data_IF_006258057994
#
_entry.id   IF_006258057994
#
_cell.length_a   1.000
_cell.length_b   1.000
_cell.length_c   1.000
_cell.angle_alpha   90.00
_cell.angle_beta   90.00
_cell.angle_gamma   90.00
#
_symmetry.space_group_name_H-M   'P 1'
#
loop_
_entity.id
_entity.type
_entity.pdbx_description
1 polymer ?
#
# COMPACT_ATOMS: atom_id res chain seq x y z
N UNK A 1 -5.23 -80.46 -24.34
CA UNK A 1 -5.63 -80.06 -23.21
C UNK A 1 -4.87 -78.89 -22.43
N UNK A 2 -5.74 -77.68 -22.47
CA UNK A 2 -5.10 -76.39 -22.15
C UNK A 2 -5.15 -76.35 -21.19
N UNK A 3 -3.58 -75.94 -20.44
CA UNK A 3 -3.66 -75.32 -18.75
C UNK A 3 -3.83 -74.02 -18.83
N UNK A 4 -4.93 -73.81 -18.12
CA UNK A 4 -5.24 -72.37 -17.29
C UNK A 4 -4.02 -71.96 -16.41
N UNK A 5 -3.63 -70.63 -16.58
CA UNK A 5 -2.73 -70.06 -16.01
C UNK A 5 -3.29 -68.57 -15.14
N UNK A 6 -4.17 -68.57 -14.14
CA UNK A 6 -4.89 -67.28 -13.57
C UNK A 6 -3.61 -66.68 -13.06
N UNK A 7 -3.67 -65.20 -13.20
CA UNK A 7 -2.35 -64.40 -13.04
C UNK A 7 -3.12 -63.21 -12.45
N UNK A 8 -2.50 -62.53 -11.13
CA UNK A 8 -2.76 -61.58 -10.14
C UNK A 8 -3.55 -60.44 -10.71
N UNK A 9 -4.52 -60.03 -10.20
CA UNK A 9 -4.66 -58.70 -10.32
C UNK A 9 -4.23 -57.74 -8.72
N UNK A 10 -3.18 -56.79 -9.08
CA UNK A 10 -2.82 -56.02 -8.14
C UNK A 10 -3.50 -54.61 -9.06
N UNK A 11 -4.69 -54.16 -7.85
CA UNK A 11 -4.97 -53.02 -8.02
C UNK A 11 -3.66 -51.54 -7.61
N UNK A 12 -3.60 -51.05 -8.68
CA UNK A 12 -2.92 -49.64 -8.65
C UNK A 12 -3.90 -48.71 -8.60
N UNK A 13 -4.38 -48.09 -6.97
CA UNK A 13 -5.22 -47.30 -6.83
C UNK A 13 -4.45 -45.62 -7.60
N UNK A 14 -4.78 -44.76 -8.35
CA UNK A 14 -4.42 -44.03 -8.73
C UNK A 14 -4.90 -42.94 -8.23
N UNK A 15 -4.66 -41.96 -7.04
CA UNK A 15 -4.76 -40.42 -6.55
C UNK A 15 -4.90 -39.53 -7.72
N UNK A 16 -6.42 -39.57 -8.62
CA UNK A 16 -6.51 -38.73 -9.25
C UNK A 16 -6.75 -37.17 -8.22
N UNK A 17 -5.65 -36.40 -8.47
CA UNK A 17 -5.68 -34.79 -8.21
C UNK A 17 -6.42 -33.81 -9.25
N UNK A 18 -7.72 -34.04 -8.93
CA UNK A 18 -9.00 -33.03 -9.74
C UNK A 18 -8.50 -32.14 -9.79
N UNK A 19 -7.72 -31.43 -11.35
CA UNK A 19 -7.82 -30.25 -11.26
C UNK A 19 -9.43 -29.91 -12.09
N UNK A 20 -10.03 -29.10 -11.14
CA UNK A 20 -11.58 -28.53 -11.43
C UNK A 20 -11.05 -27.61 -12.67
N UNK A 21 -11.31 -28.08 -14.03
CA UNK A 21 -11.39 -26.65 -15.21
C UNK A 21 -12.54 -26.09 -14.46
N UNK A 22 -12.40 -24.60 -14.48
CA UNK A 22 -13.85 -24.02 -14.62
C UNK A 22 -14.37 -23.43 -15.73
N UNK A 23 -15.44 -23.84 -15.98
CA UNK A 23 -16.11 -24.06 -17.39
C UNK A 23 -16.18 -22.98 -17.49
N UNK A 24 -16.54 -22.78 -18.96
CA UNK A 24 -16.87 -21.67 -19.22
C UNK A 24 -18.01 -20.58 -19.05
N UNK A 25 -19.07 -21.25 -18.13
CA UNK A 25 -20.17 -20.42 -17.89
C UNK A 25 -19.56 -19.82 -16.33
N UNK A 26 -18.20 -19.71 -15.84
CA UNK A 26 -17.42 -19.37 -14.81
C UNK A 26 -16.84 -18.18 -15.16
N UNK A 27 -16.37 -18.15 -16.55
CA UNK A 27 -15.21 -17.53 -16.91
C UNK A 27 -16.16 -15.98 -17.27
N UNK A 28 -17.40 -16.73 -18.48
CA UNK A 28 -18.55 -15.33 -18.64
C UNK A 28 -19.06 -14.55 -17.50
N UNK A 29 -19.23 -14.94 -16.67
CA UNK A 29 -19.63 -14.56 -15.45
C UNK A 29 -18.88 -13.82 -14.58
N UNK A 30 -17.86 -14.17 -14.40
CA UNK A 30 -16.30 -13.36 -14.00
C UNK A 30 -16.00 -12.09 -14.99
N UNK A 31 -16.25 -12.15 -16.18
CA UNK A 31 -15.93 -11.49 -17.49
C UNK A 31 -17.09 -10.37 -17.07
N UNK A 32 -18.35 -10.50 -16.52
CA UNK A 32 -19.35 -9.49 -16.93
C UNK A 32 -19.34 -9.01 -15.27
N UNK A 33 -19.00 -9.74 -14.34
CA UNK A 33 -18.65 -8.86 -13.25
C UNK A 33 -17.24 -8.06 -13.13
N UNK A 34 -16.53 -8.77 -13.79
CA UNK A 34 -14.90 -7.56 -14.07
C UNK A 34 -15.63 -6.76 -14.59
N UNK A 35 -16.02 -6.24 -15.75
CA UNK A 35 -16.30 -5.51 -16.43
C UNK A 35 -17.43 -4.25 -15.86
N UNK A 36 -17.97 -4.24 -14.81
CA UNK A 36 -18.80 -3.37 -13.69
C UNK A 36 -17.41 -3.00 -12.66
N UNK A 37 -16.56 -3.61 -12.46
CA UNK A 37 -15.99 -3.30 -11.27
C UNK A 37 -14.33 -2.61 -10.98
N UNK A 38 -13.81 -3.17 -12.34
CA UNK A 38 -12.53 -2.76 -12.54
C UNK A 38 -12.02 -1.29 -12.69
N UNK A 39 -13.26 -0.69 -13.18
CA UNK A 39 -13.00 1.52 -12.98
C UNK A 39 -13.96 1.49 -11.90
N UNK A 40 -14.18 0.70 -10.54
CA UNK A 40 -15.03 1.10 -9.21
C UNK A 40 -14.10 2.53 -8.75
N UNK A 41 -13.18 2.28 -8.60
CA UNK A 41 -11.69 2.58 -7.58
C UNK A 41 -11.75 2.37 -6.51
N UNK A 42 -13.01 0.90 -6.06
CA UNK A 42 -13.01 0.61 -4.83
C UNK A 42 -12.29 -0.74 -4.24
N UNK A 43 -11.43 -0.76 -3.85
CA UNK A 43 -10.63 -1.84 -3.29
C UNK A 43 -10.86 -3.62 -2.87
N UNK A 44 -12.18 -3.00 -2.22
CA UNK A 44 -13.01 -3.84 -1.44
C UNK A 44 -13.78 -4.59 -2.45
N UNK A 45 -14.61 -3.72 -3.56
CA UNK A 45 -14.59 -4.40 -4.62
C UNK A 45 -13.92 -5.61 -5.77
N UNK A 46 -12.59 -5.03 -5.39
CA UNK A 46 -11.43 -5.74 -6.38
C UNK A 46 -11.06 -6.81 -5.61
N UNK A 47 -11.13 -6.85 -4.25
CA UNK A 47 -10.84 -8.11 -2.93
C UNK A 47 -11.75 -8.90 -3.14
N UNK A 48 -12.92 -8.76 -3.59
CA UNK A 48 -14.04 -9.71 -3.28
C UNK A 48 -14.67 -10.38 -4.51
N UNK A 49 -13.78 -9.82 -5.82
CA UNK A 49 -13.95 -10.32 -6.87
C UNK A 49 -13.26 -11.55 -7.19
N UNK A 50 -11.71 -11.37 -6.61
CA UNK A 50 -11.11 -12.22 -6.56
C UNK A 50 -11.02 -13.48 -5.42
N UNK A 51 -11.81 -13.13 -4.57
CA UNK A 51 -12.50 -14.46 -3.73
C UNK A 51 -13.69 -15.19 -4.06
N UNK A 52 -14.66 -14.12 -4.85
CA UNK A 52 -15.80 -14.59 -5.58
C UNK A 52 -15.12 -15.45 -7.07
N UNK A 53 -14.12 -15.05 -7.53
CA UNK A 53 -13.75 -15.66 -8.84
C UNK A 53 -12.29 -16.08 -8.72
N UNK A 54 -12.04 -16.87 -8.24
CA UNK A 54 -10.27 -17.33 -8.20
C UNK A 54 -9.57 -18.35 -9.57
N UNK A 55 -8.84 -17.66 -9.78
CA UNK A 55 -8.76 -17.91 -11.40
C UNK A 55 -8.92 -17.78 -12.43
N UNK A 56 -9.59 -16.72 -12.31
CA UNK A 56 -10.61 -15.72 -13.33
C UNK A 56 -8.93 -15.82 -14.57
N UNK A 57 -9.36 -15.15 -15.78
CA UNK A 57 -8.85 -14.56 -16.82
C UNK A 57 -7.75 -13.44 -16.39
N UNK A 58 -8.99 -12.34 -15.02
CA UNK A 58 -8.50 -11.71 -14.45
C UNK A 58 -8.16 -10.96 -13.46
N UNK A 59 -7.44 -12.47 -12.78
CA UNK A 59 -7.29 -12.32 -11.77
C UNK A 59 -5.66 -11.39 -11.63
N UNK A 60 -4.78 -11.41 -12.44
CA UNK A 60 -3.64 -10.86 -12.56
C UNK A 60 -4.29 -9.30 -13.13
N UNK A 61 -5.01 -8.61 -13.84
CA UNK A 61 -5.77 -7.71 -13.67
C UNK A 61 -5.74 -6.72 -12.11
N UNK A 62 -6.77 -7.99 -11.55
CA UNK A 62 -7.27 -7.25 -10.52
C UNK A 62 -6.22 -7.41 -9.16
N UNK A 63 -5.50 -8.07 -9.53
CA UNK A 63 -3.78 -7.82 -8.98
C UNK A 63 -3.52 -6.32 -8.89
N UNK A 64 -3.24 -6.24 -9.81
CA UNK A 64 -2.45 -4.84 -10.41
C UNK A 64 -3.16 -3.58 -10.11
N UNK A 65 -4.79 -4.13 -10.29
CA UNK A 65 -6.03 -2.74 -9.79
C UNK A 65 -5.56 -2.10 -8.49
N UNK A 66 -5.90 -3.84 -7.62
CA UNK A 66 -5.73 -3.31 -6.25
C UNK A 66 -4.64 -2.99 -5.82
N UNK A 67 -3.21 -3.42 -6.09
CA UNK A 67 -2.10 -2.81 -5.61
C UNK A 67 -1.72 -1.37 -6.07
N UNK A 68 -2.21 -0.98 -7.23
CA UNK A 68 -2.30 0.29 -7.57
C UNK A 68 -3.37 1.83 -6.25
N UNK A 69 -4.72 0.64 -6.30
CA UNK A 69 -6.00 1.45 -5.53
C UNK A 69 -5.65 1.33 -3.93
N UNK A 70 -4.44 0.25 -3.35
CA UNK A 70 -4.26 0.41 -1.92
C UNK A 70 -3.18 1.29 -1.53
N UNK A 71 -1.90 1.56 -2.82
CA UNK A 71 -0.91 2.75 -2.93
C UNK A 71 -1.51 4.07 -3.06
N UNK A 72 -3.13 4.16 -3.61
CA UNK A 72 -3.88 5.36 -4.09
C UNK A 72 -4.86 5.73 -2.62
N UNK A 73 -5.00 4.56 -1.81
CA UNK A 73 -6.32 5.26 -0.88
C UNK A 73 -5.06 5.11 0.59
N UNK A 74 -3.86 4.64 0.32
CA UNK A 74 -2.44 5.57 1.30
C UNK A 74 -2.68 7.12 1.17
N UNK A 75 -2.85 7.34 -0.29
CA UNK A 75 -3.10 8.71 -0.40
C UNK A 75 -4.64 9.41 -0.18
N UNK A 76 -5.61 8.89 0.23
CA UNK A 76 -6.98 8.96 0.69
C UNK A 76 -7.42 10.12 1.40
N UNK A 77 -8.12 11.48 0.41
CA UNK A 77 -7.98 12.77 0.85
C UNK A 77 -6.92 13.88 0.76
N UNK A 78 -5.57 13.07 0.03
CA UNK A 78 -5.00 13.71 -0.53
C UNK A 78 -5.75 15.41 -0.56
N UNK A 79 -4.59 16.45 0.62
CA UNK A 79 -5.51 17.61 0.69
C UNK A 79 -4.93 18.31 -0.12
N UNK A 80 -5.94 19.45 -0.60
CA UNK A 80 -6.16 20.62 -1.28
C UNK A 80 -4.56 20.88 -1.52
N UNK A 81 -3.55 20.87 -2.44
CA UNK A 81 -2.90 21.88 -2.23
C UNK A 81 -2.60 22.76 -1.89
N UNK A 82 -1.80 23.17 -0.82
CA UNK A 82 -1.71 24.73 -0.45
C UNK A 82 -2.88 24.68 1.23
N UNK A 83 -3.61 24.09 1.55
CA UNK A 83 -4.22 23.68 2.26
C UNK A 83 -3.61 23.14 3.64
N UNK A 84 -2.64 22.50 3.39
CA UNK A 84 -1.62 22.18 4.68
C UNK A 84 -0.93 23.42 5.94
N UNK A 85 -1.19 23.27 7.26
CA UNK A 85 -1.06 24.63 7.77
C UNK A 85 -0.23 24.01 9.17
N UNK A 86 1.44 24.54 9.31
CA UNK A 86 2.11 24.09 10.37
C UNK A 86 1.73 23.40 11.64
N UNK A 87 0.74 24.48 12.70
CA UNK A 87 -0.33 23.74 13.66
C UNK A 87 -1.80 23.48 13.27
N UNK A 88 -2.09 23.13 11.85
CA UNK A 88 -3.29 23.02 11.77
C UNK A 88 -3.68 20.98 11.67
N UNK A 89 -5.02 20.81 12.27
CA UNK A 89 -4.75 19.17 12.06
C UNK A 89 -4.74 18.68 10.49
N UNK A 90 -3.88 17.68 10.05
CA UNK A 90 -3.81 17.09 9.23
C UNK A 90 -5.16 16.23 8.70
N UNK A 91 -5.31 16.23 7.32
CA UNK A 91 -6.54 15.04 6.83
C UNK A 91 -5.96 14.99 5.47
N UNK A 92 -6.08 13.78 5.15
CA UNK A 92 -6.18 13.21 4.07
C UNK A 92 -4.28 12.66 3.80
N UNK A 93 -3.97 11.93 4.90
CA UNK A 93 -2.98 11.72 4.58
C UNK A 93 -2.36 10.06 5.17
N UNK A 94 -3.47 9.32 5.11
CA UNK A 94 -3.85 8.39 6.22
C UNK A 94 -4.33 8.33 6.99
N UNK A 95 -4.75 7.00 7.63
CA UNK A 95 -4.84 6.90 9.08
C UNK A 95 -4.24 7.86 10.55
N UNK A 96 -3.20 7.25 10.02
CA UNK A 96 -2.11 7.47 10.86
C UNK A 96 -1.33 8.77 11.47
N UNK A 97 -1.94 9.55 10.36
CA UNK A 97 -1.59 11.17 10.81
C UNK A 97 -3.06 12.00 11.05
N UNK A 98 -4.44 11.16 10.66
CA UNK A 98 -5.23 11.87 10.82
C UNK A 98 -5.38 12.56 11.89
N UNK A 99 -5.69 14.06 12.06
CA UNK A 99 -6.47 15.24 13.46
C UNK A 99 -4.93 15.63 14.20
N UNK A 100 -3.59 15.23 13.79
CA UNK A 100 -2.25 15.63 14.24
C UNK A 100 -1.93 16.60 13.05
N UNK A 101 -1.01 17.67 13.71
CA UNK A 101 -0.41 18.76 13.20
C UNK A 101 0.82 18.40 13.02
N UNK A 102 1.39 19.11 11.87
CA UNK A 102 3.10 18.70 11.61
C UNK A 102 3.39 19.03 12.73
N UNK A 103 3.15 19.95 13.78
CA UNK A 103 4.16 20.63 14.98
C UNK A 103 4.00 18.98 15.62
N UNK A 104 2.74 18.84 16.60
CA UNK A 104 2.52 17.40 17.08
C UNK A 104 3.27 16.37 16.44
N UNK A 105 3.39 16.07 15.05
CA UNK A 105 4.01 14.77 14.81
C UNK A 105 5.95 14.73 14.88
N UNK A 106 5.69 15.87 15.04
CA UNK A 106 7.07 15.69 15.21
C UNK A 106 7.75 15.44 16.80
N UNK A 107 7.07 15.75 17.83
CA UNK A 107 7.41 15.26 18.88
C UNK A 107 7.14 13.69 19.09
N UNK A 108 6.48 12.91 18.03
CA UNK A 108 6.41 11.57 18.35
C UNK A 108 7.30 10.65 17.41
N UNK A 109 7.58 9.59 18.34
CA UNK A 109 8.85 8.37 17.53
C UNK A 109 9.05 8.10 16.59
N UNK A 110 9.97 7.84 15.84
CA UNK A 110 9.83 6.79 14.30
C UNK A 110 9.01 5.90 14.49
N UNK A 111 8.90 5.40 13.33
CA UNK A 111 8.60 4.25 13.06
C UNK A 111 9.31 3.48 11.93
N UNK A 112 10.35 4.11 11.47
CA UNK A 112 11.52 3.61 10.91
C UNK A 112 12.67 4.02 11.13
N UNK A 113 13.76 3.33 10.80
CA UNK A 113 14.93 3.88 11.35
C UNK A 113 15.58 5.39 10.56
N UNK A 114 16.07 6.22 11.28
CA UNK A 114 16.39 6.97 10.46
C UNK A 114 17.71 6.85 9.53
N UNK A 115 18.82 6.02 9.58
CA UNK A 115 19.81 5.47 9.05
C UNK A 115 19.86 3.95 8.82
N UNK A 116 20.21 3.72 7.80
CA UNK A 116 20.16 2.11 7.72
C UNK A 116 21.37 1.44 8.86
N UNK A 117 21.28 0.30 9.28
CA UNK A 117 21.84 -0.58 10.44
C UNK A 117 22.42 0.33 11.48
N UNK A 118 21.32 1.76 11.86
CA UNK A 118 21.29 1.92 13.17
C UNK A 118 20.30 1.60 14.45
N UNK A 119 21.25 0.57 15.18
CA UNK A 119 20.20 0.09 16.50
C UNK A 119 19.42 0.77 16.91
N UNK A 120 18.38 0.18 17.33
CA UNK A 120 16.76 0.68 18.01
C UNK A 120 16.98 1.52 18.71
N UNK A 121 17.73 1.02 20.09
CA UNK A 121 17.98 1.94 21.56
C UNK A 121 18.46 3.46 20.78
N UNK A 122 18.97 3.87 19.93
CA UNK A 122 19.54 4.69 19.80
C UNK A 122 18.04 5.79 18.66
N UNK A 123 17.34 5.85 18.74
CA UNK A 123 15.87 5.97 17.82
C UNK A 123 14.60 5.82 18.23
N UNK A 124 14.55 4.46 18.76
CA UNK A 124 12.78 3.97 18.59
C UNK A 124 12.10 4.53 20.08
N UNK A 125 12.96 5.21 21.22
CA UNK A 125 12.42 5.98 21.93
C UNK A 125 12.54 7.34 21.75
N UNK A 126 13.57 7.78 20.81
CA UNK A 126 13.09 8.83 20.39
C UNK A 126 11.88 9.70 20.14
N UNK A 127 12.11 11.16 20.20
CA UNK A 127 10.95 12.13 19.41
C UNK A 127 11.72 12.39 17.65
N UNK A 128 11.34 13.00 16.78
CA UNK A 128 11.94 13.44 16.09
C UNK A 128 12.89 14.74 16.45
N UNK A 129 12.28 15.63 17.56
CA UNK A 129 13.27 17.07 18.03
C UNK A 129 14.12 16.58 19.18
N UNK A 130 14.09 15.23 19.80
CA UNK A 130 15.51 14.68 20.23
C UNK A 130 17.04 15.00 19.76
N UNK A 131 16.54 14.59 18.10
CA UNK A 131 17.69 14.29 16.91
C UNK A 131 17.73 15.56 16.11
N UNK A 132 16.70 16.51 16.17
CA UNK A 132 16.48 18.02 15.46
C UNK A 132 16.30 18.98 16.58
N UNK A 133 16.65 20.14 16.27
CA UNK A 133 16.31 21.35 16.75
C UNK A 133 15.08 21.73 15.67
N UNK A 134 14.16 20.95 15.22
CA UNK A 134 13.29 21.88 14.11
C UNK A 134 12.70 23.26 14.82
N UNK A 135 13.12 23.97 13.64
CA UNK A 135 11.78 25.18 13.99
C UNK A 135 11.02 24.68 12.54
N UNK A 136 9.82 25.71 12.71
CA UNK A 136 8.93 25.58 11.80
C UNK A 136 9.73 26.22 10.32
N UNK A 137 10.82 27.56 10.39
CA UNK A 137 11.11 28.00 9.19
C UNK A 137 12.29 26.57 8.78
N UNK A 138 12.88 26.43 9.36
CA UNK A 138 14.12 24.84 9.39
C UNK A 138 13.63 23.66 8.61
N UNK A 139 12.30 23.50 9.05
CA UNK A 139 11.83 22.23 8.55
C UNK A 139 10.69 22.85 7.35
N UNK A 140 10.49 23.69 7.26
CA UNK A 140 9.93 24.66 5.96
C UNK A 140 11.10 24.41 4.69
N UNK A 141 12.41 24.52 4.56
CA UNK A 141 13.05 24.57 4.29
C UNK A 141 13.61 23.13 3.85
N UNK A 142 13.90 22.31 4.39
CA UNK A 142 13.74 20.71 4.52
C UNK A 142 12.22 20.38 3.61
N UNK A 143 11.01 20.94 3.45
CA UNK A 143 9.81 20.66 2.92
C UNK A 143 10.17 21.41 1.77
N UNK A 144 10.53 22.27 1.29
CA UNK A 144 11.00 23.00 -0.36
C UNK A 144 11.58 21.55 -0.96
N UNK A 145 12.74 20.48 -0.32
CA UNK A 145 13.07 19.99 -1.41
C UNK A 145 12.26 19.03 -1.87
N UNK A 146 11.00 18.56 -0.81
CA UNK A 146 9.92 17.36 -1.90
C UNK A 146 9.16 18.54 -3.37
N UNK A 147 9.03 20.10 -3.30
CA UNK A 147 8.00 20.42 -4.54
C UNK A 147 8.86 20.73 -5.59
N UNK A 148 10.46 20.11 -5.74
CA UNK A 148 11.05 20.20 -6.98
C UNK A 148 10.65 18.52 -7.78
N UNK A 149 11.11 18.99 -9.05
CA UNK A 149 10.73 17.53 -9.76
C UNK A 149 11.74 16.68 -9.97
N UNK A 150 12.95 17.26 -9.98
CA UNK A 150 14.10 16.33 -9.30
C UNK A 150 14.14 15.59 -8.51
N UNK A 151 13.18 16.04 -7.58
CA UNK A 151 13.54 15.10 -5.67
C UNK A 151 11.94 14.32 -5.54
N UNK A 152 11.24 14.44 -6.39
CA UNK A 152 9.72 13.63 -6.38
C UNK A 152 10.62 12.23 -5.77
N UNK A 153 11.04 11.71 -6.50
CA UNK A 153 11.98 10.46 -5.95
C UNK A 153 12.39 9.89 -4.76
N UNK A 154 12.30 10.99 -3.85
CA UNK A 154 12.71 11.42 -2.56
C UNK A 154 11.57 11.23 -1.36
N UNK A 155 10.54 11.01 -2.05
CA UNK A 155 9.14 10.62 -1.22
C UNK A 155 9.03 9.14 -1.36
N UNK A 156 9.94 8.16 -2.19
CA UNK A 156 10.12 6.79 -2.00
C UNK A 156 11.11 6.37 -1.16
N UNK A 157 12.43 7.19 -0.54
CA UNK A 157 13.35 6.74 0.14
C UNK A 157 12.71 6.86 1.56
N UNK A 158 13.06 5.67 2.55
CA UNK A 158 12.14 5.80 3.84
C UNK A 158 12.47 6.81 4.46
N UNK A 159 11.70 7.29 5.57
CA UNK A 159 12.04 8.39 6.61
C UNK A 159 11.48 7.68 7.59
N UNK A 160 12.12 7.95 8.70
CA UNK A 160 11.42 7.95 10.24
C UNK A 160 9.99 8.04 10.27
N UNK A 161 9.14 9.01 10.37
CA UNK A 161 7.38 9.10 9.91
C UNK A 161 6.92 8.27 8.99
N UNK A 162 7.67 7.93 7.79
CA UNK A 162 7.10 7.24 6.74
C UNK A 162 7.05 8.07 5.20
N UNK A 163 6.30 7.79 4.25
CA UNK A 163 5.92 8.91 2.98
C UNK A 163 4.96 9.46 3.30
N UNK A 164 3.63 9.33 3.67
CA UNK A 164 2.90 10.45 4.20
C UNK A 164 2.99 11.23 4.78
N UNK A 165 4.12 11.75 5.52
CA UNK A 165 4.50 12.62 6.13
C UNK A 165 5.30 13.42 5.40
N UNK A 166 5.96 12.79 4.21
CA UNK A 166 6.82 13.74 3.69
C UNK A 166 5.87 14.08 2.73
N UNK A 167 4.53 13.28 2.12
CA UNK A 167 3.69 14.36 1.25
C UNK A 167 3.20 15.61 1.87
N UNK A 168 2.60 15.29 3.43
CA UNK A 168 1.99 16.01 3.75
C UNK A 168 3.36 17.75 4.02
N UNK A 169 4.82 17.41 4.37
CA UNK A 169 4.98 18.06 4.14
C UNK A 169 5.46 19.12 2.53
N UNK A 170 5.34 18.20 1.60
CA UNK A 170 5.06 18.53 0.20
C UNK A 170 3.97 19.54 0.06
N UNK A 171 3.28 19.37 0.50
CA UNK A 171 1.95 20.00 0.19
C UNK A 171 1.71 21.16 1.29
N UNK A 172 2.11 21.33 2.46
CA UNK A 172 2.70 22.40 3.38
C UNK A 172 3.73 23.41 2.41
N UNK A 173 4.62 22.94 1.99
CA UNK A 173 5.50 23.60 1.03
C UNK A 173 5.10 24.09 -0.02
N UNK A 174 4.11 23.97 -0.65
CA UNK A 174 3.49 24.29 -1.60
C UNK A 174 2.77 25.12 -1.82
N UNK A 175 2.15 25.29 -0.21
CA UNK A 175 1.33 26.29 0.18
C UNK A 175 1.85 27.54 1.02
N UNK A 176 3.22 27.25 1.26
CA UNK A 176 4.29 28.74 1.24
C UNK A 176 4.32 28.42 2.89
N UNK A 177 4.51 27.22 3.28
CA UNK A 177 5.06 27.25 4.74
C UNK A 177 4.49 27.93 5.99
N UNK A 178 2.76 28.07 5.49
CA UNK A 178 1.84 29.08 6.57
C UNK A 178 1.85 28.04 8.06
#
# INVERSE_FOLDING_TARGET
MPFRRTSNFWLVLGLLCSVTFAGPVFADAATERWDQIKDSGDPALITKFREDFPGSPHDLDALVILAALISKSDTGDAPVIGAVAFNAPLTGFGDSFNGQSIRELLETSPKFAPVEGLPEEFWKEKTCNDCHTWTQEALCTQATHYTKDENVNRLNVEHPLGRPFKEALRAWAEGGCL
#
